data_IF_732480712646
#
_entry.id   IF_732480712646
#
_cell.length_a   1.000
_cell.length_b   1.000
_cell.length_c   1.000
_cell.angle_alpha   90.00
_cell.angle_beta   90.00
_cell.angle_gamma   90.00
#
_symmetry.space_group_name_H-M   'P 1'
#
loop_
_entity.id
_entity.type
_entity.pdbx_description
1 polymer ?
#
# COMPACT_ATOMS: atom_id res chain seq x y z
N UNK A 1 -19.16 4.16 33.70
CA UNK A 1 -17.41 4.60 33.99
C UNK A 1 -16.47 4.16 34.48
N UNK A 2 -16.81 2.52 35.09
CA UNK A 2 -15.80 1.22 35.02
C UNK A 2 -15.17 0.41 33.61
N UNK A 3 -15.87 0.48 32.55
CA UNK A 3 -15.63 0.05 31.39
C UNK A 3 -14.84 0.71 30.85
N UNK A 4 -14.95 2.25 30.71
CA UNK A 4 -14.06 3.29 29.73
C UNK A 4 -12.38 3.49 30.67
N UNK A 5 -12.55 3.56 32.03
CA UNK A 5 -11.23 3.04 32.31
C UNK A 5 -10.52 1.99 32.05
N UNK A 6 -11.46 0.64 31.98
CA UNK A 6 -10.64 -0.46 31.83
C UNK A 6 -9.93 -0.53 30.47
N UNK A 7 -10.79 0.31 29.91
CA UNK A 7 -10.26 0.40 27.92
C UNK A 7 -8.81 1.14 28.13
N UNK A 8 -9.00 2.74 28.64
CA UNK A 8 -8.14 3.07 28.84
C UNK A 8 -6.92 2.38 28.85
N UNK A 9 -6.59 1.98 30.25
CA UNK A 9 -5.68 1.37 30.57
C UNK A 9 -5.25 0.14 29.43
N UNK A 10 -6.15 -0.38 28.82
CA UNK A 10 -5.56 -1.61 28.05
C UNK A 10 -4.73 -0.68 26.99
N UNK A 11 -5.13 0.39 26.43
CA UNK A 11 -4.59 1.29 25.42
C UNK A 11 -3.61 2.08 26.10
N UNK A 12 -3.31 2.84 27.15
CA UNK A 12 -2.26 3.09 27.68
C UNK A 12 -0.84 2.19 27.58
N UNK A 13 -1.54 0.36 27.84
CA UNK A 13 -0.28 -0.65 27.71
C UNK A 13 0.37 -0.89 26.44
N UNK A 14 -0.39 -0.37 25.46
CA UNK A 14 0.52 -0.89 23.97
C UNK A 14 1.65 -0.13 23.43
N UNK A 15 2.50 -1.05 23.39
CA UNK A 15 4.34 -0.64 23.07
C UNK A 15 4.45 0.03 22.03
N UNK A 16 4.91 1.33 21.84
CA UNK A 16 4.59 1.74 21.04
C UNK A 16 6.40 2.29 20.21
N UNK A 17 6.19 2.07 19.03
CA UNK A 17 7.91 2.20 18.10
C UNK A 17 7.74 4.02 18.03
N UNK A 18 8.93 4.39 17.72
CA UNK A 18 9.28 5.97 16.84
C UNK A 18 8.52 6.05 15.58
N UNK A 19 8.02 7.20 15.70
CA UNK A 19 7.34 7.76 14.20
C UNK A 19 8.42 7.61 13.23
N UNK A 20 9.76 8.10 13.44
CA UNK A 20 11.28 8.02 12.38
C UNK A 20 11.41 6.39 12.13
N UNK A 21 11.21 5.44 13.10
CA UNK A 21 11.33 4.20 12.79
C UNK A 21 10.13 3.53 12.06
N UNK A 22 8.69 4.03 12.08
CA UNK A 22 7.68 3.55 11.52
C UNK A 22 7.37 3.83 9.83
N UNK A 23 8.22 5.39 9.81
CA UNK A 23 8.04 5.72 8.32
C UNK A 23 9.64 5.40 7.42
N UNK A 24 10.23 5.06 7.96
CA UNK A 24 11.41 4.52 7.82
C UNK A 24 11.23 3.11 6.91
N UNK A 25 10.42 2.20 8.00
CA UNK A 25 10.11 0.69 7.38
C UNK A 25 8.94 1.02 6.57
N UNK A 26 8.06 2.07 6.56
CA UNK A 26 6.89 2.10 5.55
C UNK A 26 7.48 2.59 3.96
N UNK A 27 8.49 3.43 4.02
CA UNK A 27 9.00 3.86 2.86
C UNK A 27 9.88 2.61 2.51
N UNK A 28 10.69 1.87 3.30
CA UNK A 28 11.38 1.03 2.76
C UNK A 28 10.24 -0.78 1.94
N UNK A 29 9.37 -0.57 2.71
CA UNK A 29 7.96 -1.40 2.05
C UNK A 29 7.55 -0.74 0.38
N UNK A 30 7.54 0.27 0.64
CA UNK A 30 7.03 0.80 -0.78
C UNK A 30 8.62 1.05 -1.67
N UNK A 31 9.54 1.22 -1.15
CA UNK A 31 10.73 0.74 -2.47
C UNK A 31 10.55 -0.65 -2.88
N UNK A 32 10.79 -1.39 -2.01
CA UNK A 32 10.84 -3.17 -2.16
C UNK A 32 9.39 -3.01 -3.24
N UNK A 33 8.16 -2.93 -3.22
CA UNK A 33 7.15 -3.11 -4.06
C UNK A 33 7.04 -2.27 -5.17
N UNK A 34 7.71 -0.91 -4.94
CA UNK A 34 6.88 -0.14 -6.10
C UNK A 34 7.51 -0.86 -7.28
N UNK A 35 8.34 -1.76 -7.76
CA UNK A 35 8.85 -2.02 -8.92
C UNK A 35 7.74 -2.97 -9.61
N UNK A 36 7.09 -3.75 -8.32
CA UNK A 36 5.59 -4.30 -8.97
C UNK A 36 4.44 -4.09 -8.85
N UNK A 37 4.39 -2.88 -8.60
CA UNK A 37 2.72 -1.94 -8.45
C UNK A 37 3.27 -1.55 -10.07
N UNK A 38 1.98 -2.09 -11.09
CA UNK A 38 1.91 -1.71 -12.17
C UNK A 38 1.07 0.28 -12.36
N UNK A 39 0.62 0.02 -11.23
CA UNK A 39 0.25 1.87 -11.30
C UNK A 39 1.32 2.65 -11.18
N UNK A 40 2.70 2.40 -10.63
CA UNK A 40 3.86 3.34 -10.29
C UNK A 40 4.35 3.23 -11.67
N UNK A 41 5.08 1.90 -11.95
CA UNK A 41 5.84 1.33 -12.77
C UNK A 41 5.27 1.77 -14.52
N UNK A 42 4.05 1.95 -14.51
CA UNK A 42 3.25 1.40 -15.99
C UNK A 42 3.78 0.50 -16.74
N UNK A 43 2.66 -0.21 -17.36
CA UNK A 43 2.63 -2.02 -17.93
C UNK A 43 2.60 -1.54 -19.08
N UNK A 44 3.28 -2.30 -19.75
CA UNK A 44 3.11 -2.44 -21.43
C UNK A 44 1.69 -2.93 -21.99
N UNK A 45 1.30 -2.10 -23.52
CA UNK A 45 -0.31 -2.27 -23.21
C UNK A 45 -0.20 -3.78 -23.85
N UNK A 46 0.44 -4.46 -23.71
CA UNK A 46 0.25 -6.42 -24.24
C UNK A 46 -0.32 -6.85 -22.88
N UNK A 47 0.47 -6.75 -21.75
CA UNK A 47 0.21 -6.92 -20.03
C UNK A 47 -0.76 -6.46 -19.49
N UNK A 48 -1.51 -4.91 -20.14
CA UNK A 48 -2.58 -4.60 -19.59
C UNK A 48 -3.72 -4.99 -19.29
N UNK A 49 -4.61 -5.78 -18.82
CA UNK A 49 -5.99 -6.32 -18.92
C UNK A 49 -6.57 -5.36 -19.67
N UNK A 50 -6.81 -4.14 -19.26
CA UNK A 50 -7.98 -3.11 -19.54
C UNK A 50 -7.68 -2.35 -20.98
N UNK A 51 -6.43 -3.23 -21.77
CA UNK A 51 -6.13 -2.45 -22.96
C UNK A 51 -7.35 -2.56 -23.63
N UNK A 52 -8.13 -1.60 -24.52
CA UNK A 52 -9.01 -1.68 -25.89
C UNK A 52 -8.50 -2.89 -26.92
N UNK A 53 -9.21 -3.86 -27.71
CA UNK A 53 -8.98 -4.37 -28.71
C UNK A 53 -8.46 -3.57 -29.87
N UNK A 54 -7.06 -3.85 -30.82
CA UNK A 54 -7.04 -3.45 -31.47
C UNK A 54 -8.02 -3.87 -32.82
N UNK A 55 -8.75 -3.26 -33.02
CA UNK A 55 -9.49 -3.92 -34.37
C UNK A 55 -8.43 -3.65 -35.51
N UNK A 56 -8.01 -4.86 -35.74
CA UNK A 56 -6.82 -4.66 -37.45
C UNK A 56 -8.47 -4.23 -38.47
N UNK A 57 -8.59 -3.10 -39.09
CA UNK A 57 -9.45 -2.76 -40.17
C UNK A 57 -7.87 -2.93 -41.40
N UNK A 58 -8.33 -3.73 -42.11
CA UNK A 58 -7.63 -4.33 -43.32
C UNK A 58 -8.64 -3.30 -44.69
N UNK A 59 -7.88 -1.85 -44.81
CA UNK A 59 -8.15 -1.37 -45.64
C UNK A 59 -7.53 -1.88 -46.80
#
# INVERSE_FOLDING_TARGET
>A
MKKVVQQLWLEARLNRVKVSQAATDLKQFCLQNAQHDPLLTGVSSSTNPFRPQKVCSFL
#
